data_IF_594339898710
#
_entry.id   IF_594339898710
#
_cell.length_a   1.000
_cell.length_b   1.000
_cell.length_c   1.000
_cell.angle_alpha   90.00
_cell.angle_beta   90.00
_cell.angle_gamma   90.00
#
_symmetry.space_group_name_H-M   'P 1'
#
loop_
_entity.id
_entity.type
_entity.pdbx_description
1 polymer ?
#
# COMPACT_ATOMS: atom_id res chain seq x y z
N UNK A 1 12.98 16.85 -18.41
CA UNK A 1 11.86 16.58 -17.08
C UNK A 1 10.48 16.92 -17.23
N UNK A 2 9.74 18.19 -17.99
CA UNK A 2 8.83 18.60 -17.94
C UNK A 2 8.23 17.24 -19.16
N UNK A 3 8.51 17.07 -20.17
CA UNK A 3 8.52 16.19 -21.47
C UNK A 3 7.73 14.63 -20.66
N UNK A 4 8.95 14.21 -20.08
CA UNK A 4 8.81 13.01 -19.81
C UNK A 4 7.64 13.13 -18.40
N UNK A 5 7.67 13.74 -18.04
CA UNK A 5 6.27 13.60 -16.64
C UNK A 5 5.27 13.52 -17.62
N UNK A 6 5.08 14.39 -18.36
CA UNK A 6 4.02 14.53 -19.15
C UNK A 6 3.69 13.25 -19.50
N UNK A 7 4.89 12.64 -20.41
CA UNK A 7 4.68 11.40 -20.91
C UNK A 7 4.34 10.23 -20.22
N UNK A 8 5.25 10.24 -19.02
CA UNK A 8 4.48 9.35 -17.89
C UNK A 8 3.27 9.53 -16.94
N UNK A 9 2.62 10.55 -17.35
CA UNK A 9 1.11 11.12 -16.59
C UNK A 9 -0.08 10.81 -17.46
N UNK A 10 0.45 10.90 -19.06
CA UNK A 10 -0.37 10.44 -20.13
C UNK A 10 -0.53 8.74 -20.23
N UNK A 11 0.76 7.94 -20.24
CA UNK A 11 0.89 6.63 -19.71
C UNK A 11 0.00 6.14 -18.60
N UNK A 12 -0.10 6.81 -17.64
CA UNK A 12 -0.48 6.60 -16.31
C UNK A 12 -2.21 6.24 -16.54
N UNK A 13 -2.41 7.93 -17.49
CA UNK A 13 -3.76 7.86 -17.55
C UNK A 13 -4.38 7.44 -18.47
N UNK A 14 -3.79 6.29 -19.40
CA UNK A 14 -4.35 5.27 -20.84
C UNK A 14 -4.26 4.05 -19.79
N UNK A 15 -3.45 3.99 -18.68
CA UNK A 15 -3.27 2.46 -18.32
C UNK A 15 -4.54 2.71 -17.16
N UNK A 16 -5.01 3.00 -16.80
CA UNK A 16 -5.84 3.34 -15.60
C UNK A 16 -7.33 3.45 -16.61
N UNK A 17 -7.53 4.38 -17.70
CA UNK A 17 -8.56 3.69 -18.55
C UNK A 17 -9.09 2.56 -19.12
N UNK A 18 -7.78 1.76 -19.38
CA UNK A 18 -7.77 0.57 -19.73
C UNK A 18 -8.09 -0.72 -18.92
N UNK A 19 -7.20 -0.46 -17.14
CA UNK A 19 -7.61 -1.49 -16.53
C UNK A 19 -8.97 -1.12 -15.71
N UNK A 20 -9.74 0.00 -15.62
CA UNK A 20 -10.85 0.17 -15.38
C UNK A 20 -11.84 0.08 -16.04
N UNK A 21 -11.81 -0.03 -17.74
CA UNK A 21 -12.34 -0.78 -18.40
C UNK A 21 -12.84 -2.18 -18.76
N UNK A 22 -11.75 -2.89 -18.19
CA UNK A 22 -11.32 -4.22 -18.67
C UNK A 22 -12.43 -4.64 -17.28
N UNK A 23 -11.65 -4.02 -16.25
CA UNK A 23 -12.63 -4.61 -14.92
C UNK A 23 -13.77 -4.20 -14.79
N UNK A 24 -14.42 -3.34 -15.40
CA UNK A 24 -15.76 -2.87 -15.40
C UNK A 24 -16.42 -3.72 -16.29
N UNK A 25 -16.28 -3.93 -17.14
CA UNK A 25 -16.53 -5.39 -18.92
C UNK A 25 -16.68 -6.73 -17.72
N UNK A 26 -15.39 -7.17 -17.03
CA UNK A 26 -15.84 -8.26 -16.85
C UNK A 26 -16.61 -8.16 -15.34
N UNK A 27 -16.78 -8.02 -15.02
CA UNK A 27 -17.78 -7.23 -13.75
C UNK A 27 -19.30 -7.11 -14.15
N UNK A 28 -19.09 -6.81 -14.79
CA UNK A 28 -20.62 -6.76 -15.71
C UNK A 28 -21.13 -7.75 -16.41
N UNK A 29 -20.11 -8.32 -16.93
CA UNK A 29 -20.43 -9.57 -17.64
C UNK A 29 -20.85 -10.83 -16.22
N UNK A 30 -20.55 -10.86 -14.90
CA UNK A 30 -20.81 -11.94 -14.61
C UNK A 30 -22.91 -10.92 -13.57
N UNK A 31 -23.38 -11.91 -13.54
CA UNK A 31 -25.23 -12.18 -13.60
C UNK A 31 -25.29 -11.03 -12.32
N UNK A 32 -26.07 -10.20 -12.83
CA UNK A 32 -26.10 -9.22 -11.16
C UNK A 32 -26.86 -10.11 -10.26
N UNK A 33 -27.09 -10.06 -8.95
CA UNK A 33 -27.28 -10.56 -7.59
C UNK A 33 -29.30 -9.96 -8.07
N UNK A 34 -29.70 -11.12 -8.28
CA UNK A 34 -31.28 -10.94 -8.36
C UNK A 34 -32.00 -10.83 -6.98
N UNK A 35 -32.46 -9.86 -6.64
CA UNK A 35 -33.59 -9.35 -5.44
C UNK A 35 -34.85 -10.21 -6.10
N UNK A 36 -35.32 -10.98 -5.15
CA UNK A 36 -36.61 -11.50 -5.67
C UNK A 36 -37.77 -10.06 -5.62
N UNK A 37 -38.70 -10.39 -6.67
CA UNK A 37 -40.00 -8.90 -6.75
C UNK A 37 -40.74 -8.80 -5.50
N UNK A 38 -40.48 -9.52 -4.44
CA UNK A 38 -41.06 -9.61 -3.31
C UNK A 38 -40.52 -8.49 -2.21
N UNK A 39 -38.93 -8.66 -2.64
CA UNK A 39 -38.04 -7.60 -1.91
C UNK A 39 -38.45 -5.75 -1.74
N UNK A 40 -38.58 -5.51 -0.68
CA UNK A 40 -38.82 -3.80 -0.68
C UNK A 40 -38.06 -2.98 -1.29
N UNK A 41 -37.03 -3.82 -1.75
CA UNK A 41 -35.79 -2.69 -2.14
C UNK A 41 -35.47 -2.85 -3.75
N UNK A 42 -36.60 -3.94 -4.23
CA UNK A 42 -36.44 -4.76 -5.53
C UNK A 42 -36.46 -3.92 -6.92
N UNK A 43 -37.69 -2.65 -6.58
CA UNK A 43 -37.97 -1.39 -7.55
C UNK A 43 -37.02 -0.37 -7.19
N UNK A 44 -36.57 -0.20 -6.44
CA UNK A 44 -35.57 1.13 -5.96
C UNK A 44 -34.06 0.83 -6.86
N UNK A 45 -33.24 -0.66 -6.73
CA UNK A 45 -32.49 -1.22 -7.53
C UNK A 45 -32.64 -1.22 -8.69
N UNK A 46 -33.85 -1.59 -9.65
CA UNK A 46 -34.15 -2.19 -10.73
C UNK A 46 -34.29 -0.71 -11.18
N UNK A 47 -35.03 0.31 -10.47
CA UNK A 47 -34.56 1.68 -11.25
C UNK A 47 -33.01 2.33 -11.54
N UNK A 48 -32.41 2.06 -10.31
CA UNK A 48 -31.33 2.66 -10.22
C UNK A 48 -30.37 2.07 -11.60
N UNK A 49 -30.41 0.45 -11.61
CA UNK A 49 -30.05 0.06 -13.09
C UNK A 49 -30.59 0.27 -14.12
N UNK A 50 -31.50 0.56 -14.62
CA UNK A 50 -31.91 1.21 -15.61
C UNK A 50 -31.19 2.77 -16.15
N UNK A 51 -31.12 3.20 -14.60
CA UNK A 51 -30.57 4.72 -14.50
C UNK A 51 -29.14 4.72 -15.27
N UNK A 52 -28.29 3.84 -14.89
CA UNK A 52 -26.87 3.11 -14.55
C UNK A 52 -27.12 2.30 -16.23
N UNK A 53 -27.99 2.49 -16.99
CA UNK A 53 -28.12 1.84 -18.30
C UNK A 53 -27.61 0.39 -18.61
N UNK A 54 -28.21 -0.71 -17.87
CA UNK A 54 -27.53 -2.03 -17.32
C UNK A 54 -28.45 -2.56 -18.34
N UNK A 55 -29.21 -2.21 -19.46
CA UNK A 55 -29.99 -2.60 -20.12
C UNK A 55 -29.38 -1.93 -21.70
N UNK A 56 -27.80 -1.48 -21.85
CA UNK A 56 -27.58 -0.45 -22.74
C UNK A 56 -26.11 -1.87 -22.95
N UNK A 57 -25.68 -1.23 -23.97
CA UNK A 57 -24.23 -2.01 -24.34
C UNK A 57 -23.39 -1.78 -23.18
N UNK A 58 -21.90 -2.55 -22.95
CA UNK A 58 -21.31 -2.21 -21.74
C UNK A 58 -20.32 -1.14 -22.37
N UNK A 59 -20.17 -1.10 -23.28
CA UNK A 59 -19.30 0.40 -23.40
C UNK A 59 -19.98 1.59 -23.26
N UNK A 60 -21.80 1.69 -23.69
CA UNK A 60 -22.25 3.18 -23.26
C UNK A 60 -22.39 2.96 -21.36
N UNK A 61 -22.45 2.09 -21.30
CA UNK A 61 -22.66 1.85 -19.27
C UNK A 61 -21.07 2.41 -18.91
N UNK A 62 -19.97 1.95 -19.71
CA UNK A 62 -18.71 2.47 -19.44
C UNK A 62 -18.66 3.73 -19.14
N UNK A 63 -19.21 4.50 -20.20
CA UNK A 63 -19.28 6.19 -20.86
C UNK A 63 -20.38 6.52 -19.84
N UNK A 64 -21.42 6.08 -19.54
CA UNK A 64 -21.70 6.65 -18.62
C UNK A 64 -21.58 6.76 -16.89
N UNK A 65 -21.05 5.52 -16.63
CA UNK A 65 -19.84 5.45 -15.34
C UNK A 65 -18.87 6.62 -15.52
N UNK A 66 -17.87 7.24 -16.17
CA UNK A 66 -17.42 7.53 -16.34
C UNK A 66 -17.03 9.01 -16.73
N UNK A 67 -18.88 9.64 -16.66
CA UNK A 67 -19.26 11.06 -16.88
C UNK A 67 -19.87 11.27 -15.59
N UNK A 68 -20.62 9.88 -14.72
CA UNK A 68 -20.97 10.26 -13.74
C UNK A 68 -19.74 10.70 -12.73
N UNK A 69 -19.09 9.68 -12.29
CA UNK A 69 -17.62 9.80 -12.08
C UNK A 69 -16.78 11.14 -11.78
N UNK A 70 -17.04 11.81 -13.13
CA UNK A 70 -15.71 12.87 -13.71
C UNK A 70 -16.02 13.77 -13.41
N UNK A 71 -17.90 13.77 -13.51
CA UNK A 71 -18.87 15.85 -13.81
C UNK A 71 -19.42 15.72 -11.87
N UNK A 72 -19.73 14.55 -11.64
CA UNK A 72 -20.16 14.44 -10.55
C UNK A 72 -20.15 13.77 -8.80
N UNK A 73 -18.84 12.72 -9.26
CA UNK A 73 -17.94 12.53 -8.60
C UNK A 73 -18.95 11.76 -7.57
N UNK A 74 -20.09 10.83 -8.90
CA UNK A 74 -21.12 10.09 -8.17
C UNK A 74 -20.22 8.87 -8.76
N UNK A 75 -20.24 7.76 -7.26
CA UNK A 75 -19.60 6.55 -7.66
C UNK A 75 -20.72 5.10 -7.52
N UNK A 76 -21.96 5.83 -7.39
CA UNK A 76 -23.10 4.88 -7.33
C UNK A 76 -23.21 4.90 -5.59
N UNK A 77 -24.08 3.99 -5.42
CA UNK A 77 -25.14 3.57 -4.14
C UNK A 77 -24.95 1.64 -4.68
N UNK A 78 -24.64 1.73 -2.73
CA UNK A 78 -24.45 0.11 -2.72
C UNK A 78 -25.44 -0.66 -2.72
N UNK A 79 -25.46 -1.41 -3.62
CA UNK A 79 -26.57 -2.85 -3.67
C UNK A 79 -26.88 -3.64 -3.04
N UNK A 80 -25.57 -3.77 -2.10
CA UNK A 80 -25.99 -5.37 -0.71
C UNK A 80 -25.21 -4.98 0.11
N UNK A 81 -24.25 -4.47 0.40
CA UNK A 81 -23.17 -4.89 1.65
C UNK A 81 -23.37 -3.40 2.80
N UNK A 82 -23.99 -1.93 1.67
CA UNK A 82 -24.11 -1.29 2.78
C UNK A 82 -25.58 -0.54 2.23
N UNK A 83 -26.91 -1.06 1.96
CA UNK A 83 -27.79 -0.84 0.81
C UNK A 83 -28.38 0.84 1.10
N UNK A 84 -28.40 1.12 -0.12
CA UNK A 84 -28.93 2.52 0.17
C UNK A 84 -27.76 3.69 0.21
N UNK A 85 -26.55 3.28 0.45
CA UNK A 85 -25.75 4.28 1.08
C UNK A 85 -24.62 4.59 0.19
N UNK A 86 -24.23 5.93 -0.10
CA UNK A 86 -23.40 6.44 -1.21
C UNK A 86 -21.81 5.67 -0.94
N UNK A 87 -21.30 5.06 -2.60
CA UNK A 87 -19.92 4.49 -1.67
C UNK A 87 -18.92 5.43 -1.47
N UNK A 88 -18.51 6.39 -2.24
CA UNK A 88 -18.12 7.23 -1.79
C UNK A 88 -18.06 7.98 0.03
N UNK A 89 -18.76 7.69 0.42
CA UNK A 89 -18.87 8.34 1.74
C UNK A 89 -19.19 7.11 2.97
N UNK A 90 -19.11 5.54 2.18
CA UNK A 90 -18.70 4.59 2.69
C UNK A 90 -16.97 4.31 2.50
N UNK A 91 -16.37 4.34 1.51
CA UNK A 91 -15.05 4.52 1.49
C UNK A 91 -14.61 5.68 2.21
N UNK A 92 -14.91 6.56 2.45
CA UNK A 92 -14.54 8.03 3.29
C UNK A 92 -14.84 7.69 4.59
N UNK A 93 -15.56 6.49 5.04
CA UNK A 93 -15.55 6.35 6.79
C UNK A 93 -14.47 5.26 7.07
N UNK A 94 -14.16 4.31 5.45
CA UNK A 94 -13.21 3.01 5.99
C UNK A 94 -11.78 3.61 5.79
N UNK A 95 -11.38 4.56 4.96
CA UNK A 95 -9.79 4.77 4.69
C UNK A 95 -9.12 5.00 5.30
N UNK A 96 -9.57 5.75 6.97
CA UNK A 96 -9.08 6.21 8.00
C UNK A 96 -8.00 4.88 8.70
N UNK A 97 -9.25 4.00 8.84
CA UNK A 97 -8.15 2.76 9.71
C UNK A 97 -7.37 2.23 8.98
N UNK A 98 -6.89 1.99 7.68
CA UNK A 98 -6.49 1.49 6.93
C UNK A 98 -5.55 2.69 6.89
N UNK A 99 -5.41 3.58 6.73
CA UNK A 99 -4.22 4.78 6.85
C UNK A 99 -3.52 4.71 8.08
N UNK A 100 -4.16 5.04 9.20
CA UNK A 100 -3.41 4.75 10.93
C UNK A 100 -2.81 3.74 10.98
N UNK A 101 -3.32 2.51 10.68
CA UNK A 101 -2.66 1.35 10.96
C UNK A 101 -1.58 1.46 10.09
N UNK A 102 -1.66 1.02 8.62
CA UNK A 102 -0.25 1.04 7.75
C UNK A 102 0.53 2.66 8.23
N UNK A 103 0.03 3.56 8.69
CA UNK A 103 1.22 4.83 8.98
C UNK A 103 1.77 4.29 10.26
N UNK A 104 1.34 3.74 11.07
CA UNK A 104 2.03 3.41 12.34
C UNK A 104 2.80 2.10 12.12
N UNK A 105 2.63 1.12 11.35
CA UNK A 105 3.14 -0.12 10.73
C UNK A 105 4.77 0.48 10.43
N UNK A 106 4.90 1.51 9.19
CA UNK A 106 6.03 2.30 8.53
C UNK A 106 6.83 3.40 9.42
N UNK A 107 6.16 3.95 10.05
CA UNK A 107 6.67 4.43 11.13
C UNK A 107 8.01 3.74 11.99
N UNK A 108 7.62 2.85 12.85
CA UNK A 108 8.19 1.62 12.91
C UNK A 108 9.23 0.92 12.39
N UNK A 109 8.69 0.56 11.39
CA UNK A 109 9.29 -0.36 10.67
C UNK A 109 10.69 0.37 9.65
N UNK A 110 10.72 1.01 9.01
CA UNK A 110 11.42 1.83 8.09
C UNK A 110 12.79 2.38 9.15
N UNK A 111 12.23 2.68 10.05
CA UNK A 111 13.83 3.23 11.03
C UNK A 111 14.48 1.43 11.55
N UNK A 112 13.70 1.07 12.42
CA UNK A 112 14.09 -0.02 12.59
C UNK A 112 15.00 -0.64 11.48
N UNK A 113 14.67 -1.03 10.50
CA UNK A 113 14.83 -1.82 9.28
C UNK A 113 16.34 -1.05 8.97
N UNK A 114 16.47 0.09 8.50
CA UNK A 114 17.40 0.91 8.30
C UNK A 114 18.50 0.89 9.08
N UNK A 115 18.21 0.89 10.68
CA UNK A 115 19.29 0.44 11.49
C UNK A 115 19.57 -1.13 11.61
N UNK A 116 18.97 -1.49 11.11
CA UNK A 116 19.29 -3.05 11.30
C UNK A 116 20.40 -3.11 10.18
N UNK A 117 19.93 -2.70 8.99
CA UNK A 117 20.72 -2.55 7.54
C UNK A 117 21.98 -2.26 8.11
N UNK A 118 22.39 -0.98 8.66
CA UNK A 118 23.63 -0.43 8.95
C UNK A 118 24.60 -1.10 9.79
N UNK A 119 23.98 -1.74 11.25
CA UNK A 119 24.23 -2.29 12.33
C UNK A 119 25.39 -3.54 11.24
N UNK A 120 24.72 -4.56 10.26
CA UNK A 120 24.65 -6.08 9.77
C UNK A 120 25.87 -5.39 8.99
N UNK A 121 25.84 -4.34 8.07
CA UNK A 121 26.65 -3.25 7.35
C UNK A 121 27.74 -3.49 7.81
N UNK A 122 28.41 -2.65 9.12
CA UNK A 122 29.19 -1.83 9.78
C UNK A 122 29.78 -3.27 10.41
N UNK A 123 29.33 -4.95 10.57
CA UNK A 123 29.60 -5.52 11.07
C UNK A 123 30.01 -6.70 10.87
N UNK A 124 30.03 -6.32 8.79
CA UNK A 124 30.10 -7.57 7.81
C UNK A 124 31.06 -8.63 8.24
N UNK A 125 30.22 -10.01 7.68
CA UNK A 125 30.80 -11.48 8.12
C UNK A 125 31.20 -11.50 9.42
N UNK A 126 30.62 -10.93 10.49
CA UNK A 126 30.32 -11.12 11.96
C UNK A 126 29.41 -11.82 12.20
N UNK A 127 29.07 -12.65 13.36
CA UNK A 127 27.67 -13.22 13.99
C UNK A 127 27.20 -12.26 13.55
N UNK A 128 27.07 -10.68 14.65
CA UNK A 128 25.56 -10.30 14.14
C UNK A 128 24.78 -10.32 12.74
N UNK A 129 25.91 -9.80 11.78
CA UNK A 129 25.65 -9.87 10.43
C UNK A 129 24.88 -10.98 10.08
N UNK A 130 25.49 -12.79 10.54
CA UNK A 130 24.86 -13.72 9.62
C UNK A 130 23.46 -13.82 10.71
N UNK A 131 23.41 -13.52 11.94
CA UNK A 131 22.02 -13.59 12.77
C UNK A 131 21.02 -12.58 11.89
N UNK A 132 21.12 -11.24 11.55
CA UNK A 132 20.61 -10.09 11.40
C UNK A 132 19.84 -10.34 9.90
N UNK A 133 21.15 -11.30 8.86
CA UNK A 133 20.82 -11.61 7.50
C UNK A 133 19.92 -13.09 7.62
N UNK A 134 20.21 -13.73 8.54
CA UNK A 134 19.63 -15.32 8.82
C UNK A 134 18.21 -14.71 9.10
N UNK A 135 18.12 -13.98 10.14
CA UNK A 135 16.22 -13.23 10.38
C UNK A 135 15.70 -12.44 9.34
N UNK A 136 16.07 -12.06 8.63
CA UNK A 136 15.65 -10.85 7.51
C UNK A 136 15.20 -11.92 6.44
N UNK A 137 16.14 -12.85 6.07
CA UNK A 137 15.75 -14.08 4.92
C UNK A 137 14.44 -14.42 5.63
N UNK A 138 14.48 -15.25 6.64
CA UNK A 138 13.25 -15.61 7.69
C UNK A 138 12.21 -15.18 7.27
N UNK A 139 12.40 -13.26 7.84
CA UNK A 139 11.11 -12.66 7.86
C UNK A 139 10.57 -12.49 6.47
N UNK A 140 11.80 -12.36 5.09
CA UNK A 140 11.05 -12.09 3.85
C UNK A 140 10.19 -13.31 3.28
N UNK A 141 10.55 -15.19 3.51
CA UNK A 141 9.64 -15.53 3.27
C UNK A 141 8.95 -16.49 3.94
N UNK A 142 8.61 -15.60 4.75
CA UNK A 142 6.81 -16.02 5.33
C UNK A 142 6.05 -15.60 4.83
N UNK A 143 5.19 -15.74 4.51
CA UNK A 143 4.04 -14.89 4.17
C UNK A 143 3.19 -13.98 5.33
N UNK A 144 3.33 -12.70 4.74
CA UNK A 144 2.00 -11.73 6.10
C UNK A 144 1.47 -12.37 7.16
N UNK A 145 0.31 -13.34 6.19
CA UNK A 145 -0.73 -13.40 7.06
C UNK A 145 -0.41 -14.54 8.50
N UNK A 146 0.90 -14.83 7.86
CA UNK A 146 1.60 -16.20 8.96
C UNK A 146 1.89 -15.59 10.72
N UNK A 147 2.83 -14.53 9.88
CA UNK A 147 2.83 -13.88 11.45
C UNK A 147 1.73 -12.97 11.88
N UNK A 148 0.99 -12.38 10.93
CA UNK A 148 -0.56 -12.19 11.64
C UNK A 148 -1.66 -13.44 12.38
N UNK A 149 -1.47 -14.48 12.28
CA UNK A 149 -1.84 -15.88 12.90
C UNK A 149 -1.02 -15.58 14.41
N UNK A 150 0.21 -15.69 14.05
CA UNK A 150 1.76 -15.93 15.31
C UNK A 150 1.19 -15.01 16.45
N UNK A 151 1.33 -13.85 15.93
CA UNK A 151 1.38 -11.99 16.63
C UNK A 151 -0.39 -12.39 17.51
N UNK A 152 -1.28 -12.79 16.81
CA UNK A 152 -2.78 -13.20 17.70
C UNK A 152 -2.57 -13.95 18.49
N UNK A 153 -2.30 -15.35 17.82
CA UNK A 153 -2.04 -16.36 18.48
C UNK A 153 -1.03 -16.26 20.53
N UNK A 154 0.17 -15.68 19.89
CA UNK A 154 0.99 -15.80 21.00
C UNK A 154 0.59 -14.31 22.21
N UNK A 155 0.60 -13.40 21.65
CA UNK A 155 -0.08 -11.95 22.00
C UNK A 155 -1.10 -11.73 22.48
N UNK A 156 -1.54 -12.07 21.66
CA UNK A 156 -3.38 -11.59 22.10
C UNK A 156 -4.10 -12.68 23.04
N UNK A 157 -3.79 -14.15 22.14
CA UNK A 157 -4.48 -15.44 23.64
C UNK A 157 -3.44 -15.89 24.40
N UNK A 158 -2.74 -16.45 23.90
CA UNK A 158 -1.71 -16.72 25.25
C UNK A 158 -0.94 -15.92 25.89
N UNK A 159 -0.91 -14.75 25.89
CA UNK A 159 0.07 -13.69 26.50
C UNK A 159 -1.09 -12.60 27.00
N UNK A 160 -2.49 -12.71 26.57
CA UNK A 160 -3.78 -11.59 26.81
C UNK A 160 -2.80 -9.90 26.90
N UNK A 161 -1.93 -9.77 25.88
CA UNK A 161 -1.59 -8.49 25.70
C UNK A 161 -1.84 -7.08 24.86
N UNK A 162 -2.74 -7.89 24.35
CA UNK A 162 -3.68 -7.04 23.22
C UNK A 162 -5.34 -7.65 22.99
N UNK A 163 -5.88 -7.20 23.16
CA UNK A 163 -6.74 -7.52 22.26
C UNK A 163 -6.99 -8.01 21.11
N UNK A 164 -8.11 -9.65 20.86
CA UNK A 164 -7.87 -10.31 20.29
C UNK A 164 -8.28 -9.17 18.48
N UNK A 165 -9.04 -8.20 18.48
CA UNK A 165 -9.58 -7.61 17.53
C UNK A 165 -9.30 -5.95 17.71
N UNK A 166 -8.98 -5.49 16.76
CA UNK A 166 -9.21 -4.05 16.96
C UNK A 166 -10.46 -3.42 17.65
N UNK A 167 -10.66 -2.64 18.39
CA UNK A 167 -11.45 -1.64 18.97
C UNK A 167 -12.21 -1.07 18.01
N UNK A 168 -13.90 -1.02 17.85
CA UNK A 168 -14.39 -0.17 17.17
C UNK A 168 -14.54 1.54 17.71
N UNK A 169 -14.74 2.47 16.85
CA UNK A 169 -14.90 3.66 17.00
C UNK A 169 -13.81 4.35 16.12
N UNK A 170 -14.38 5.73 16.21
CA UNK A 170 -13.95 7.23 14.99
C UNK A 170 -12.53 7.83 16.00
N UNK A 171 -12.55 7.91 17.12
CA UNK A 171 -11.57 8.27 18.48
C UNK A 171 -10.04 7.46 17.81
N UNK A 172 -9.53 7.70 16.95
CA UNK A 172 -8.38 6.95 16.45
C UNK A 172 -7.47 7.21 17.02
N UNK A 173 -7.14 8.31 17.65
CA UNK A 173 -5.71 8.75 18.44
C UNK A 173 -5.87 8.76 20.31
N UNK A 174 -7.05 7.87 20.31
CA UNK A 174 -7.16 7.24 22.14
C UNK A 174 -6.23 5.99 22.60
N UNK A 175 -5.52 6.35 23.60
CA UNK A 175 -5.01 4.93 24.06
C UNK A 175 -5.16 3.39 23.57
N UNK A 176 -6.47 3.37 24.20
CA UNK A 176 -6.88 2.59 23.82
C UNK A 176 -7.13 1.60 22.66
N UNK A 177 -7.42 2.40 21.42
CA UNK A 177 -7.26 2.29 19.92
C UNK A 177 -5.95 2.12 19.79
N UNK A 178 -4.82 2.91 20.11
CA UNK A 178 -3.79 2.42 19.69
C UNK A 178 -3.02 1.18 19.69
N UNK A 179 -3.29 0.88 21.34
CA UNK A 179 -3.16 -0.64 21.87
C UNK A 179 -3.90 -1.46 20.53
N UNK A 180 -4.75 -1.35 20.83
CA UNK A 180 -5.66 -2.38 19.74
C UNK A 180 -5.34 -2.37 18.39
N UNK A 181 -4.49 -1.45 17.88
CA UNK A 181 -3.97 -1.73 16.73
C UNK A 181 -2.83 -2.47 16.49
N UNK A 182 -1.48 -2.30 17.74
CA UNK A 182 -0.70 -2.66 17.61
C UNK A 182 -0.28 -4.05 17.42
N UNK A 183 -1.46 -5.54 17.15
CA UNK A 183 -0.87 -6.69 16.66
C UNK A 183 -0.87 -6.81 15.44
N UNK A 184 -1.92 -5.56 14.37
CA UNK A 184 -1.88 -5.36 12.97
C UNK A 184 -0.89 -4.74 12.83
N UNK A 185 -0.27 -3.85 13.00
CA UNK A 185 0.82 -2.96 13.50
C UNK A 185 2.36 -3.54 12.99
N UNK A 186 2.44 -4.36 14.18
CA UNK A 186 3.18 -5.51 14.37
C UNK A 186 3.54 -6.62 13.00
N UNK A 187 2.47 -7.14 12.84
CA UNK A 187 1.90 -7.74 11.44
C UNK A 187 2.19 -7.48 10.79
N UNK A 188 2.63 -5.93 10.06
CA UNK A 188 2.89 -5.28 9.04
C UNK A 188 4.15 -4.87 9.14
N UNK A 189 4.76 -4.90 9.70
CA UNK A 189 5.71 -4.09 10.36
C UNK A 189 7.29 -5.12 9.87
N UNK A 190 7.16 -6.49 10.01
CA UNK A 190 8.17 -7.47 9.40
C UNK A 190 8.61 -7.32 8.26
N UNK A 191 7.93 -7.55 7.51
CA UNK A 191 8.03 -7.66 5.90
C UNK A 191 8.79 -6.33 5.84
N UNK A 192 8.72 -5.55 6.01
CA UNK A 192 8.90 -4.04 5.61
C UNK A 192 10.12 -3.93 6.45
N UNK A 193 11.27 -4.05 7.89
CA UNK A 193 11.69 -4.24 8.36
C UNK A 193 12.77 -5.04 7.91
N UNK A 194 12.16 -6.29 7.30
CA UNK A 194 13.20 -6.82 6.67
C UNK A 194 13.52 -6.61 5.38
N UNK A 195 13.05 -6.05 4.46
CA UNK A 195 13.28 -5.70 3.37
C UNK A 195 13.78 -4.28 3.24
N UNK A 196 13.78 -3.12 4.33
CA UNK A 196 14.90 -2.21 4.48
C UNK A 196 16.06 -2.42 5.22
N UNK A 197 16.25 -3.51 5.97
CA UNK A 197 17.44 -3.64 6.57
C UNK A 197 18.32 -4.71 5.28
N UNK A 198 17.52 -5.40 4.67
CA UNK A 198 18.16 -6.39 3.15
C UNK A 198 18.88 -5.05 2.05
N UNK A 199 18.01 -4.15 1.61
CA UNK A 199 18.16 -3.38 1.35
C UNK A 199 19.30 -2.32 1.35
N UNK A 200 19.54 -2.04 2.44
CA UNK A 200 20.12 -1.00 4.01
C UNK A 200 21.57 -1.67 3.62
N UNK A 201 22.01 -2.89 4.05
CA UNK A 201 23.00 -3.66 3.85
C UNK A 201 23.48 -4.11 2.69
N UNK A 202 22.96 -4.48 1.63
CA UNK A 202 23.26 -4.03 0.60
C UNK A 202 24.33 -2.99 0.20
N UNK A 203 23.77 -2.22 -0.49
CA UNK A 203 23.59 -0.99 -0.61
C UNK A 203 25.05 -0.57 0.46
N UNK A 204 24.75 -0.41 1.70
CA UNK A 204 25.73 0.32 2.72
C UNK A 204 27.22 -0.38 2.52
N UNK A 205 26.66 -2.03 2.11
CA UNK A 205 28.49 -3.03 1.79
C UNK A 205 29.02 -2.51 0.81
N UNK A 206 28.30 -2.49 -0.22
CA UNK A 206 28.50 -1.97 -1.49
C UNK A 206 29.77 -0.96 -1.68
N UNK A 207 29.07 0.50 -0.50
CA UNK A 207 29.04 1.92 -0.72
C UNK A 207 30.72 1.84 -0.30
N UNK A 208 30.57 0.96 1.32
CA UNK A 208 31.76 0.89 1.89
C UNK A 208 33.06 0.40 1.25
N UNK A 209 33.06 -0.67 -0.03
CA UNK A 209 34.02 -0.91 -0.48
C UNK A 209 34.45 -0.28 -2.03
N UNK A 210 33.70 0.55 -1.80
CA UNK A 210 33.90 1.58 -3.54
C UNK A 210 35.62 2.61 -3.08
N UNK A 211 35.99 2.74 -4.12
CA UNK A 211 36.93 3.48 -4.27
C UNK A 211 37.31 4.61 -3.69
N UNK A 212 35.77 5.36 -3.91
CA UNK A 212 35.73 6.93 -2.96
C UNK A 212 35.77 6.74 -1.32
N UNK A 213 35.47 5.63 -1.10
CA UNK A 213 35.65 5.83 0.63
C UNK A 213 36.75 5.29 1.27
N UNK A 214 37.41 4.70 -0.10
CA UNK A 214 39.14 4.57 -0.03
C UNK A 214 39.53 5.88 0.34
N UNK A 215 39.41 6.77 -0.96
CA UNK A 215 39.94 8.22 -0.92
C UNK A 215 39.38 9.28 0.64
N UNK A 216 38.41 9.04 0.71
CA UNK A 216 37.90 10.09 2.00
C UNK A 216 38.53 9.29 3.30
N UNK A 217 38.70 8.22 3.51
CA UNK A 217 40.11 7.78 4.76
C UNK A 217 41.35 8.40 4.09
N UNK A 218 41.56 8.04 3.03
CA UNK A 218 43.00 8.84 2.76
C UNK A 218 43.24 10.83 3.19
N UNK A 219 42.44 11.53 2.82
CA UNK A 219 41.93 12.68 3.21
C UNK A 219 41.65 12.66 4.71
N UNK A 220 41.93 12.36 5.27
CA UNK A 220 41.24 11.64 7.33
C UNK A 220 40.51 11.60 7.95
N UNK A 221 39.47 11.23 6.86
CA UNK A 221 38.20 10.96 7.48
C UNK A 221 38.54 9.65 8.22
N UNK A 222 37.67 9.43 9.90
CA UNK A 222 37.42 8.59 10.31
C UNK A 222 36.45 7.42 9.76
N UNK A 223 36.95 6.66 10.17
CA UNK A 223 36.01 5.01 9.05
C UNK A 223 34.04 5.30 9.39
N UNK A 224 33.88 6.47 10.73
CA UNK A 224 32.60 6.78 11.35
C UNK A 224 32.12 7.93 10.10
N UNK A 225 32.80 9.23 9.95
CA UNK A 225 32.64 10.57 9.51
C UNK A 225 33.04 9.83 8.13
N UNK A 226 33.15 9.27 7.32
CA UNK A 226 33.60 8.57 5.61
C UNK A 226 31.80 7.92 5.89
N UNK A 227 31.55 6.62 6.76
CA UNK A 227 30.29 6.65 6.86
C UNK A 227 29.09 6.95 6.73
N UNK A 228 28.83 7.99 7.57
CA UNK A 228 28.15 8.81 8.15
C UNK A 228 27.80 10.04 6.67
N UNK A 229 28.94 10.78 6.44
CA UNK A 229 28.77 11.73 5.45
C UNK A 229 29.25 11.90 4.29
N UNK A 230 29.35 10.54 3.59
CA UNK A 230 29.60 9.86 2.61
C UNK A 230 28.80 8.80 2.46
N UNK A 231 28.97 7.22 2.64
CA UNK A 231 28.24 6.44 2.32
C UNK A 231 27.05 6.02 2.58
N UNK A 232 26.08 6.82 3.54
CA UNK A 232 24.89 7.04 4.12
C UNK A 232 24.45 8.05 2.49
N UNK A 233 24.98 8.93 2.52
CA UNK A 233 24.61 9.82 1.32
C UNK A 233 24.43 9.10 -0.28
N UNK A 234 24.69 8.21 -0.35
CA UNK A 234 24.71 7.63 -1.67
C UNK A 234 23.66 6.50 -1.26
N UNK A 235 23.49 5.91 -0.17
CA UNK A 235 22.69 4.34 -0.12
C UNK A 235 21.18 5.13 0.11
N UNK A 236 21.08 6.70 0.70
CA UNK A 236 19.92 7.26 0.04
C UNK A 236 19.14 7.20 -1.04
N UNK A 237 20.33 7.19 -2.14
CA UNK A 237 19.84 7.01 -3.62
C UNK A 237 18.72 6.20 -4.08
N UNK A 238 18.63 4.73 -3.38
CA UNK A 238 18.18 3.65 -3.34
C UNK A 238 16.95 3.41 -2.20
N UNK A 239 17.89 4.09 -0.63
CA UNK A 239 16.32 3.85 0.47
C UNK A 239 15.31 5.03 -0.23
N UNK A 240 15.48 6.01 -0.24
CA UNK A 240 14.68 7.00 -0.32
C UNK A 240 13.48 7.03 -1.17
N UNK A 241 13.62 6.84 -2.50
CA UNK A 241 12.13 6.19 -3.48
C UNK A 241 11.88 4.88 -2.68
N UNK A 242 12.48 3.88 -2.15
CA UNK A 242 11.84 2.52 -1.68
C UNK A 242 10.86 3.68 -0.24
N UNK A 243 11.28 4.44 0.49
CA UNK A 243 10.53 4.81 1.49
C UNK A 243 9.45 5.40 0.98
N UNK A 244 9.61 6.22 -0.31
CA UNK A 244 8.27 6.92 -0.78
C UNK A 244 7.08 5.88 -1.10
N UNK A 245 7.77 5.01 -1.89
CA UNK A 245 7.05 3.93 -2.16
C UNK A 245 5.92 3.05 -0.89
N UNK A 246 6.62 2.86 -0.15
CA UNK A 246 5.87 2.59 1.48
C UNK A 246 4.33 3.53 1.65
N UNK A 247 5.28 4.92 1.07
CA UNK A 247 4.38 5.97 2.00
C UNK A 247 3.16 6.15 0.93
N UNK A 248 3.43 5.83 -0.09
CA UNK A 248 2.56 5.75 -1.18
C UNK A 248 0.96 4.42 -0.53
N UNK A 249 1.75 3.49 -0.39
CA UNK A 249 1.19 2.30 -0.02
C UNK A 249 0.29 2.01 1.32
N UNK A 250 0.24 2.81 2.06
CA UNK A 250 -0.35 3.43 3.09
C UNK A 250 -1.89 3.03 3.28
N UNK A 251 -1.99 4.10 1.73
CA UNK A 251 -3.25 3.84 1.61
C UNK A 251 -3.87 2.73 1.26
N UNK A 252 -3.04 1.61 0.56
CA UNK A 252 -3.61 0.48 -0.11
C UNK A 252 -4.31 -0.49 1.03
N UNK A 253 -3.38 -0.26 1.97
CA UNK A 253 -3.88 -1.42 3.15
C UNK A 253 -3.44 -3.23 2.57
N UNK A 254 -3.99 -3.78 3.51
CA UNK A 254 -3.29 -5.07 3.62
C UNK A 254 -5.13 -6.43 3.88
N UNK A 255 -5.70 -6.84 2.51
CA UNK A 255 -6.74 -7.37 2.75
C UNK A 255 -6.57 -8.49 3.77
N UNK A 256 -5.96 -9.07 4.12
CA UNK A 256 -5.69 -10.01 4.83
C UNK A 256 -5.75 -10.08 6.59
N UNK A 257 -4.70 -8.71 6.73
CA UNK A 257 -4.43 -8.49 8.07
C UNK A 257 -5.42 -7.61 8.77
N UNK A 258 -6.02 -6.91 8.05
CA UNK A 258 -7.23 -6.10 7.94
C UNK A 258 -8.55 -6.93 8.52
N UNK A 259 -8.59 -8.31 7.61
CA UNK A 259 -9.68 -9.07 7.88
C UNK A 259 -9.38 -10.00 9.47
N UNK A 260 -8.00 -10.43 9.86
CA UNK A 260 -7.69 -11.39 10.63
C UNK A 260 -7.63 -10.35 11.80
N UNK A 261 -7.41 -8.98 11.92
CA UNK A 261 -7.65 -8.30 13.28
C UNK A 261 -8.77 -7.43 13.42
N UNK A 262 -9.65 -8.09 12.30
CA UNK A 262 -10.84 -7.09 12.03
C UNK A 262 -10.60 -5.37 12.19
N UNK A 263 -9.92 -4.90 11.44
CA UNK A 263 -9.77 -3.28 11.04
C UNK A 263 -10.88 -3.04 10.03
N UNK A 264 -11.68 -1.69 10.39
CA UNK A 264 -12.88 -1.78 9.60
C UNK A 264 -12.55 -1.04 8.25
N UNK A 265 -11.15 -1.20 7.48
CA UNK A 265 -10.44 -0.93 6.70
C UNK A 265 -10.65 -0.88 4.78
N UNK A 266 -10.77 -0.22 4.30
CA UNK A 266 -10.87 -0.33 2.58
C UNK A 266 -10.29 -1.92 2.56
N UNK A 267 -9.44 -2.69 2.61
CA UNK A 267 -8.87 -4.33 2.26
C UNK A 267 -9.76 -4.75 2.31
N UNK A 268 -10.30 -4.89 3.31
CA UNK A 268 -11.89 -6.11 3.91
C UNK A 268 -13.24 -5.43 3.40
N UNK A 269 -13.36 -4.47 2.97
CA UNK A 269 -14.37 -4.19 1.80
C UNK A 269 -14.14 -4.15 0.45
N UNK A 270 -13.02 -4.27 0.15
CA UNK A 270 -12.90 -4.77 -1.58
C UNK A 270 -13.11 -6.20 -1.65
N UNK A 271 -12.85 -7.34 -0.43
CA UNK A 271 -12.91 -8.55 -0.60
C UNK A 271 -14.26 -8.57 -0.34
N UNK A 272 -15.49 -7.89 0.37
CA UNK A 272 -16.45 -8.57 0.72
C UNK A 272 -17.55 -7.66 -0.50
N UNK A 273 -16.78 -6.75 -1.43
CA UNK A 273 -17.25 -6.21 -2.53
C UNK A 273 -17.17 -7.29 -3.63
N UNK A 274 -16.44 -7.91 -3.86
CA UNK A 274 -16.51 -9.24 -4.89
C UNK A 274 -17.37 -10.19 -4.32
N UNK A 275 -16.84 -10.42 -3.25
CA UNK A 275 -17.87 -11.86 -2.69
C UNK A 275 -19.31 -11.60 -2.69
N UNK A 276 -19.67 -10.38 -2.08
CA UNK A 276 -20.84 -9.68 -2.62
C UNK A 276 -21.52 -9.28 -3.74
N UNK A 277 -20.76 -9.22 -4.46
CA UNK A 277 -21.41 -8.81 -6.16
C UNK A 277 -21.63 -7.31 -5.96
N UNK A 278 -20.96 -6.44 -5.12
CA UNK A 278 -21.35 -5.07 -4.61
C UNK A 278 -20.57 -4.31 -6.27
N UNK A 279 -21.10 -3.72 -7.20
CA UNK A 279 -20.29 -3.26 -7.88
C UNK A 279 -20.19 -2.34 -8.16
N UNK A 280 -20.72 -1.14 -7.66
CA UNK A 280 -20.54 0.10 -7.46
C UNK A 280 -19.24 0.09 -6.54
N UNK A 281 -19.07 -0.20 -5.22
CA UNK A 281 -17.89 -0.77 -4.28
C UNK A 281 -16.93 -1.39 -4.78
N UNK A 282 -17.05 -2.35 -5.48
CA UNK A 282 -16.07 -3.08 -6.32
C UNK A 282 -15.11 -1.93 -7.28
N UNK A 283 -15.94 -1.19 -7.68
CA UNK A 283 -15.02 -0.65 -9.02
C UNK A 283 -14.89 0.86 -8.21
N UNK A 284 -15.07 1.44 -7.42
CA UNK A 284 -14.84 2.85 -6.90
C UNK A 284 -13.44 2.31 -5.89
N UNK A 285 -13.03 0.94 -5.32
CA UNK A 285 -12.19 0.42 -4.71
C UNK A 285 -11.18 0.03 -5.73
N UNK A 286 -11.20 -0.34 -7.10
CA UNK A 286 -10.79 -0.76 -8.05
C UNK A 286 -9.65 0.27 -8.94
N UNK A 287 -10.42 1.41 -9.09
CA UNK A 287 -10.17 2.50 -9.69
C UNK A 287 -8.65 3.03 -8.55
N UNK A 288 -9.78 3.33 -7.09
CA UNK A 288 -8.35 4.06 -6.04
C UNK A 288 -7.22 2.96 -6.20
N UNK A 289 -7.50 1.73 -5.67
CA UNK A 289 -5.91 0.92 -5.88
C UNK A 289 -5.16 0.79 -7.16
N UNK A 290 -5.51 0.90 -8.10
CA UNK A 290 -4.86 1.29 -9.40
C UNK A 290 -4.39 2.51 -9.54
N UNK A 291 -4.96 3.21 -9.08
CA UNK A 291 -4.18 4.91 -9.16
C UNK A 291 -3.31 4.98 -7.83
N UNK A 292 -3.52 4.74 -7.15
CA UNK A 292 -2.33 4.99 -5.93
C UNK A 292 -0.95 3.72 -6.54
N UNK A 293 -1.15 2.61 -7.36
CA UNK A 293 0.12 2.21 -7.38
C UNK A 293 0.52 2.51 -8.70
N UNK A 294 -0.18 3.52 -9.71
CA UNK A 294 0.61 4.24 -10.48
C UNK A 294 0.74 5.24 -9.89
N UNK A 295 0.30 5.94 -9.21
CA UNK A 295 0.86 7.35 -8.63
C UNK A 295 2.17 7.29 -7.62
N UNK A 296 2.51 5.78 -7.37
CA UNK A 296 3.47 5.11 -6.93
C UNK A 296 4.56 5.05 -7.76
N UNK A 297 4.24 4.41 -8.69
CA UNK A 297 5.13 4.10 -9.44
C UNK A 297 6.18 5.77 -10.40
N UNK A 298 5.18 6.69 -10.75
CA UNK A 298 5.20 8.36 -11.06
C UNK A 298 6.42 8.95 -10.41
N UNK A 299 5.42 8.88 -8.53
CA UNK A 299 6.99 9.27 -7.24
C UNK A 299 8.15 8.53 -7.80
N UNK A 300 8.17 7.33 -7.75
CA UNK A 300 9.45 6.77 -7.92
C UNK A 300 10.32 6.83 -8.95
N UNK A 301 9.41 6.87 -9.89
CA UNK A 301 10.34 7.01 -10.83
C UNK A 301 11.00 8.82 -11.06
N UNK A 302 10.20 9.78 -10.74
CA UNK A 302 10.47 11.14 -10.67
C UNK A 302 11.54 11.27 -9.42
N UNK A 303 11.26 10.28 -8.44
CA UNK A 303 12.32 10.60 -6.98
C UNK A 303 13.09 10.20 -7.56
N UNK A 304 13.66 9.14 -8.22
CA UNK A 304 14.93 9.07 -8.71
C UNK A 304 15.81 9.96 -9.74
N UNK A 305 14.78 10.55 -10.74
CA UNK A 305 15.75 11.78 -11.11
C UNK A 305 16.03 12.68 -10.64
N UNK A 306 15.41 13.29 -9.32
CA UNK A 306 16.22 14.33 -8.11
C UNK A 306 17.33 13.68 -7.76
N UNK A 307 16.96 12.67 -6.64
CA UNK A 307 18.05 11.85 -6.22
C UNK A 307 19.62 11.71 -6.59
N UNK A 308 19.19 11.32 -8.17
CA UNK A 308 20.67 10.90 -9.08
C UNK A 308 20.76 11.74 -10.22
N UNK A 309 21.56 13.09 -10.07
CA UNK A 309 21.96 13.87 -11.02
C UNK A 309 22.57 12.83 -12.64
N UNK A 310 22.72 11.65 -12.52
CA UNK A 310 23.64 11.10 -13.55
C UNK A 310 22.49 10.56 -14.49
N UNK A 311 20.79 10.17 -14.25
CA UNK A 311 20.23 9.70 -14.89
C UNK A 311 19.43 11.22 -15.60
N UNK A 312 19.65 12.35 -15.25
CA UNK A 312 19.63 13.05 -16.14
C UNK A 312 20.22 13.44 -16.86
N UNK A 313 21.20 13.31 -17.13
CA UNK A 313 22.00 13.52 -18.06
C UNK A 313 21.73 12.52 -19.34
N UNK A 314 21.34 11.30 -19.35
CA UNK A 314 21.29 10.55 -20.17
C UNK A 314 20.15 9.93 -21.13
N UNK A 315 19.21 11.88 -20.80
CA UNK A 315 18.45 12.14 -21.52
C UNK A 315 18.45 13.14 -22.80
N UNK A 316 19.72 13.54 -22.85
CA UNK A 316 19.94 14.39 -24.05
C UNK A 316 20.82 13.26 -25.16
N UNK A 317 20.23 12.27 -25.92
CA UNK A 317 19.85 11.96 -26.84
C UNK A 317 19.12 11.87 -27.79
#
# INVERSE_FOLDING_TARGET
>A
MVKYAAQRLLLMLMTLLIITCICFVLIRMLPPVELPPEDIHYQVVAARREAAGYNKPYMVQFGIFLRDVFTRWDWGVSDKLYFGQDVAAIFAQKIPATVIVNLYSIIFSIPIGIMLGIWAALKKNTLVDHTISTLTMVCISVPSFVYAFLVQYFLSYKLHLFPFLMKGGTDWFSWSMFVSMLPAVLSLSFPVIASFTRTTRAELTEVLTSEFMLLARTKGLTRTQATVRHAMKNCMVVILPAIFGEFIGVMSGSLIIEKIFGVPGVGGLYLNSINGRDYPIFMMLTVFYTTIGLVASIVIDISYGFIDPRIRMGSKK
#
